data_IF_001581068761
#
_entry.id   IF_001581068761
#
_cell.length_a   1.000
_cell.length_b   1.000
_cell.length_c   1.000
_cell.angle_alpha   90.00
_cell.angle_beta   90.00
_cell.angle_gamma   90.00
#
_symmetry.space_group_name_H-M   'P 1'
#
loop_
_entity.id
_entity.type
_entity.pdbx_description
1 polymer ?
#
# COMPACT_ATOMS: atom_id res chain seq x y z
N UNK A 1 -11.82 -18.41 6.36
CA UNK A 1 -11.58 -16.30 6.29
C UNK A 1 -12.90 -15.88 5.84
N UNK A 2 -13.94 -15.63 6.09
CA UNK A 2 -14.97 -14.83 5.08
C UNK A 2 -15.30 -13.45 6.02
N UNK A 3 -15.43 -12.66 4.90
CA UNK A 3 -15.60 -10.85 5.70
C UNK A 3 -17.13 -11.04 5.70
N UNK A 4 -17.40 -10.54 6.69
CA UNK A 4 -18.48 -10.08 6.73
C UNK A 4 -19.52 -8.55 6.47
N UNK A 5 -18.47 -7.91 5.50
CA UNK A 5 -18.87 -6.24 4.95
C UNK A 5 -18.23 -6.31 3.67
N UNK A 6 -18.68 -5.81 2.65
CA UNK A 6 -18.00 -5.34 1.68
C UNK A 6 -17.31 -4.50 1.78
N UNK A 7 -17.15 -3.64 2.65
CA UNK A 7 -15.88 -2.44 3.78
C UNK A 7 -14.97 -3.28 3.81
N UNK A 8 -15.33 -4.20 4.25
CA UNK A 8 -14.17 -5.05 5.58
C UNK A 8 -12.97 -5.28 4.88
N UNK A 9 -13.94 -6.27 3.36
CA UNK A 9 -12.85 -6.97 2.59
C UNK A 9 -11.94 -5.65 1.44
N UNK A 10 -12.96 -4.55 1.55
CA UNK A 10 -12.29 -3.64 0.68
C UNK A 10 -11.12 -2.56 1.43
N UNK A 11 -11.25 -2.31 2.85
CA UNK A 11 -10.31 -1.89 3.80
C UNK A 11 -9.38 -2.78 3.85
N UNK A 12 -9.20 -4.02 4.06
CA UNK A 12 -8.23 -4.89 4.43
C UNK A 12 -7.48 -5.16 3.02
N UNK A 13 -7.90 -5.10 1.56
CA UNK A 13 -7.23 -5.29 0.40
C UNK A 13 -6.66 -3.91 0.87
N UNK A 14 -7.05 -2.77 0.80
CA UNK A 14 -6.65 -1.14 0.39
C UNK A 14 -5.07 -1.54 1.25
N UNK A 15 -5.35 -1.61 2.76
CA UNK A 15 -4.48 -1.72 3.58
C UNK A 15 -2.89 -2.65 3.41
N UNK A 16 -3.26 -3.90 2.34
CA UNK A 16 -2.39 -5.28 2.17
C UNK A 16 -1.98 -4.32 0.57
N UNK A 17 -2.53 -3.68 -0.25
CA UNK A 17 -1.70 -2.82 -1.35
C UNK A 17 -1.19 -1.79 -1.19
N UNK A 18 -1.03 -1.33 -0.16
CA UNK A 18 -0.44 -0.34 0.86
C UNK A 18 1.07 -0.92 1.28
N UNK A 19 1.12 -1.82 2.16
CA UNK A 19 2.11 -2.60 2.47
C UNK A 19 2.87 -3.38 1.81
N UNK A 20 2.60 -3.71 0.85
CA UNK A 20 3.07 -4.09 -0.11
C UNK A 20 3.85 -3.00 -1.11
N UNK A 21 3.28 -2.24 -1.28
CA UNK A 21 4.28 -0.97 -1.88
C UNK A 21 5.25 -0.26 -1.11
N UNK A 22 5.37 -0.19 0.34
CA UNK A 22 5.48 0.97 1.01
C UNK A 22 6.21 0.05 1.74
N UNK A 23 5.84 -0.98 2.54
CA UNK A 23 6.67 -1.93 3.55
C UNK A 23 7.51 -2.92 2.92
N UNK A 24 7.07 -3.28 2.54
CA UNK A 24 7.43 -4.99 1.78
C UNK A 24 9.26 -5.01 0.70
N UNK A 25 10.57 -4.74 1.31
CA UNK A 25 11.06 -5.41 0.23
C UNK A 25 10.76 -6.68 -0.59
N UNK A 26 11.49 -6.13 -2.01
CA UNK A 26 11.55 -7.60 -2.39
C UNK A 26 12.25 -8.10 -3.20
N UNK A 27 12.81 -9.35 -3.41
CA UNK A 27 13.86 -9.43 -3.56
C UNK A 27 14.90 -9.52 -5.06
N UNK A 28 13.53 -9.49 -6.15
CA UNK A 28 13.93 -9.05 -7.32
C UNK A 28 13.59 -7.46 -7.50
N UNK A 29 13.67 -6.60 -6.97
CA UNK A 29 14.00 -5.15 -6.97
C UNK A 29 14.81 -4.75 -6.45
N UNK A 30 15.68 -5.54 -5.91
CA UNK A 30 17.67 -5.04 -5.66
C UNK A 30 16.86 -5.60 -3.28
N UNK A 31 16.40 -5.92 -3.20
CA UNK A 31 15.89 -5.61 -1.64
C UNK A 31 15.05 -4.13 -1.26
N UNK A 32 14.65 -3.65 -2.62
CA UNK A 32 13.38 -2.33 -2.12
C UNK A 32 11.98 -2.65 -1.85
N UNK A 33 11.24 -1.73 -1.88
CA UNK A 33 9.79 -1.89 -2.19
C UNK A 33 9.69 -1.31 -3.61
N UNK A 34 7.94 -1.31 -4.04
CA UNK A 34 8.05 -0.80 -4.97
C UNK A 34 8.06 0.42 -5.38
N UNK A 35 7.72 1.22 -4.46
CA UNK A 35 7.66 2.91 -4.73
C UNK A 35 9.33 3.23 -3.94
N UNK A 36 10.28 2.38 -3.77
CA UNK A 36 11.82 2.68 -3.53
C UNK A 36 11.92 2.55 -4.88
N UNK A 37 11.93 1.48 -5.49
CA UNK A 37 12.42 0.74 -6.71
C UNK A 37 11.79 2.10 -8.13
N UNK A 38 10.85 2.24 -8.12
CA UNK A 38 9.83 3.53 -8.69
C UNK A 38 10.51 4.91 -8.61
N UNK A 39 10.71 5.36 -7.44
CA UNK A 39 11.52 6.50 -6.72
C UNK A 39 12.81 6.77 -7.40
N UNK A 40 13.98 5.89 -7.33
CA UNK A 40 15.19 5.42 -7.95
C UNK A 40 15.25 5.77 -9.79
N UNK A 41 14.55 4.77 -10.06
CA UNK A 41 14.12 5.02 -11.72
C UNK A 41 13.65 5.94 -12.09
N UNK A 42 12.97 6.62 -11.73
CA UNK A 42 11.91 8.22 -12.58
C UNK A 42 12.84 9.78 -12.22
N UNK A 43 13.93 9.17 -10.80
CA UNK A 43 14.62 10.31 -10.86
C UNK A 43 13.68 11.87 -10.47
N UNK A 44 12.52 11.29 -10.71
CA UNK A 44 11.35 12.97 -10.07
C UNK A 44 10.20 11.69 -9.89
N UNK A 45 9.50 12.47 -9.48
CA UNK A 45 7.94 12.06 -8.88
C UNK A 45 7.60 10.59 -8.94
N UNK A 46 7.25 9.63 -8.44
CA UNK A 46 6.08 9.07 -8.34
C UNK A 46 4.93 9.17 -9.09
N UNK A 47 4.45 8.10 -10.01
CA UNK A 47 3.16 7.88 -10.29
C UNK A 47 2.34 8.28 -9.44
N UNK A 48 0.75 9.41 -10.04
CA UNK A 48 0.16 9.18 -8.61
C UNK A 48 -1.06 7.76 -8.73
N UNK A 49 -1.05 7.30 -9.37
CA UNK A 49 -0.92 5.25 -9.22
C UNK A 49 -0.54 4.77 -7.91
N UNK A 50 0.85 5.38 -7.53
CA UNK A 50 1.73 4.44 -6.70
C UNK A 50 1.78 5.71 -5.45
N UNK A 51 1.33 6.82 -5.48
CA UNK A 51 1.55 8.03 -4.55
C UNK A 51 -0.12 7.78 -4.06
N UNK A 52 -0.42 7.08 -3.37
CA UNK A 52 -1.70 7.22 -2.42
C UNK A 52 -1.48 8.10 -1.92
N UNK A 53 -2.18 9.07 -1.46
CA UNK A 53 -2.26 10.52 -0.64
C UNK A 53 -1.27 10.13 0.79
N UNK A 54 -0.57 10.37 1.17
CA UNK A 54 0.22 10.47 2.77
C UNK A 54 -0.69 10.37 3.68
N UNK A 55 -1.93 10.96 3.43
CA UNK A 55 -2.79 11.27 4.60
C UNK A 55 -3.44 9.63 5.19
N UNK A 56 -3.55 8.85 4.39
CA UNK A 56 -3.76 7.61 5.05
C UNK A 56 -2.81 6.35 5.36
N UNK A 57 -2.31 5.78 6.29
CA UNK A 57 -1.42 4.79 6.55
C UNK A 57 -2.39 3.51 6.71
N UNK A 58 -2.07 2.61 6.41
CA UNK A 58 -2.57 1.04 6.41
C UNK A 58 -3.17 0.87 7.81
N UNK A 59 -2.91 1.50 9.06
CA UNK A 59 -3.45 1.44 9.89
C UNK A 59 -4.65 1.81 10.24
N UNK A 60 -4.90 3.85 9.26
CA UNK A 60 -5.97 3.95 9.61
C UNK A 60 -6.89 3.61 8.51
N UNK A 61 -6.57 2.57 7.88
CA UNK A 61 -7.47 1.96 6.83
C UNK A 61 -7.95 0.94 7.07
N UNK A 62 -7.57 0.15 8.26
CA UNK A 62 -7.75 -0.90 9.27
C UNK A 62 -8.78 -0.46 10.17
N UNK A 63 -8.67 0.81 10.75
CA UNK A 63 -9.29 1.14 12.09
C UNK A 63 -10.60 1.71 11.52
N UNK A 64 -10.62 1.83 10.30
CA UNK A 64 -12.12 2.40 9.94
C UNK A 64 -12.44 1.38 9.16
N UNK A 65 -12.65 0.05 9.20
CA UNK A 65 -13.07 -1.14 8.50
C UNK A 65 -13.84 -1.79 9.54
N UNK A 66 -13.12 -1.82 10.96
CA UNK A 66 -13.41 -2.69 12.09
C UNK A 66 -14.23 -1.66 13.00
N UNK A 67 -14.37 -0.73 12.75
CA UNK A 67 -15.40 0.75 13.59
C UNK A 67 -16.74 0.20 13.13
#
# INVERSE_FOLDING_TARGET
>A
FCFTKLTEAQALSNAWLWMYNNERPHKSLGYKTPVAFMQERLRSYASPTFLHEQQFDWNCLILNATN
#
